data_IF_907502586508
#
_entry.id   IF_907502586508
#
_cell.length_a   1.000
_cell.length_b   1.000
_cell.length_c   1.000
_cell.angle_alpha   90.00
_cell.angle_beta   90.00
_cell.angle_gamma   90.00
#
_symmetry.space_group_name_H-M   'P 1'
#
loop_
_entity.id
_entity.type
_entity.pdbx_description
1 polymer ?
#
# COMPACT_ATOMS: atom_id res chain seq x y z
N UNK A 1 -8.85 -0.19 -26.93
CA UNK A 1 -8.05 -0.40 -26.36
C UNK A 1 -6.56 0.24 -26.27
N UNK A 2 -6.54 1.01 -25.10
CA UNK A 2 -5.62 1.92 -25.73
C UNK A 2 -3.91 1.38 -25.17
N UNK A 3 -2.80 1.79 -25.56
CA UNK A 3 -1.62 1.29 -24.87
C UNK A 3 -1.39 1.61 -23.69
N UNK A 4 -1.85 2.79 -23.15
CA UNK A 4 -2.01 2.89 -21.80
C UNK A 4 -2.89 1.66 -20.16
N UNK A 5 -4.10 1.03 -21.35
CA UNK A 5 -4.55 0.16 -20.39
C UNK A 5 -4.21 -0.99 -20.16
N UNK A 6 -3.07 -1.28 -21.55
CA UNK A 6 -2.49 -2.45 -21.42
C UNK A 6 -1.45 -2.65 -19.96
N UNK A 7 -0.60 -1.59 -20.31
CA UNK A 7 0.44 -0.89 -19.21
C UNK A 7 0.31 -1.14 -18.17
N UNK A 8 -1.22 -0.20 -17.62
CA UNK A 8 -2.21 -0.98 -16.84
C UNK A 8 -1.93 -2.19 -16.12
N UNK A 9 -2.95 -2.96 -17.05
CA UNK A 9 -2.58 -4.31 -16.92
C UNK A 9 -1.53 -5.35 -16.54
N UNK A 10 -0.34 -4.51 -17.11
CA UNK A 10 0.64 -4.98 -16.98
C UNK A 10 1.10 -5.03 -15.55
N UNK A 11 1.40 -3.74 -15.20
CA UNK A 11 1.69 -3.36 -13.80
C UNK A 11 1.06 -3.88 -12.59
N UNK A 12 0.03 -3.76 -13.01
CA UNK A 12 -1.23 -4.87 -12.13
C UNK A 12 -1.24 -6.13 -11.80
N UNK A 13 -0.66 -6.64 -12.93
CA UNK A 13 -0.02 -8.19 -13.24
C UNK A 13 1.26 -8.45 -12.06
N UNK A 14 2.11 -7.18 -12.45
CA UNK A 14 3.38 -7.36 -11.47
C UNK A 14 3.43 -6.86 -10.39
N UNK A 15 2.13 -6.32 -9.95
CA UNK A 15 1.99 -6.29 -8.26
C UNK A 15 1.68 -7.64 -7.72
N UNK A 16 0.84 -8.26 -8.26
CA UNK A 16 0.29 -9.46 -8.02
C UNK A 16 0.97 -10.44 -7.80
N UNK A 17 2.17 -10.51 -8.75
CA UNK A 17 3.16 -11.27 -8.93
C UNK A 17 4.29 -11.27 -7.62
N UNK A 18 4.01 -9.94 -6.80
CA UNK A 18 5.17 -9.40 -5.81
C UNK A 18 4.76 -9.42 -4.78
N UNK A 19 3.17 -9.13 -4.10
CA UNK A 19 3.15 -9.40 -3.08
C UNK A 19 1.52 -10.36 -2.95
N UNK A 20 1.89 -10.84 -1.56
CA UNK A 20 1.05 -12.02 -1.22
C UNK A 20 -0.78 -11.18 -1.02
N UNK A 21 -1.86 -12.40 -1.37
CA UNK A 21 -2.79 -11.52 -1.84
C UNK A 21 -3.75 -10.96 -0.69
N UNK A 22 -3.47 -11.11 0.83
CA UNK A 22 -3.96 -10.06 1.92
C UNK A 22 -3.03 -8.79 1.60
N UNK A 23 -1.90 -8.53 1.02
CA UNK A 23 -1.53 -7.33 0.67
C UNK A 23 -2.00 -6.63 -0.20
N UNK A 24 -2.78 -6.96 -1.17
CA UNK A 24 -3.43 -6.54 -2.04
C UNK A 24 -4.86 -6.50 -1.87
N UNK A 25 -5.11 -6.87 -0.78
CA UNK A 25 -6.90 -7.09 -0.29
C UNK A 25 -6.40 -5.16 -0.07
N UNK A 26 -5.50 -5.14 1.26
CA UNK A 26 -5.98 -3.63 1.79
C UNK A 26 -5.26 -3.01 1.19
N UNK A 27 -4.28 -2.88 0.35
CA UNK A 27 -3.66 -2.01 -0.66
C UNK A 27 -4.76 -1.48 -1.18
N UNK A 28 -5.80 -2.75 -1.78
CA UNK A 28 -7.00 -1.96 -2.40
C UNK A 28 -7.98 -1.15 -1.77
N UNK A 29 -7.72 -1.10 0.02
CA UNK A 29 -9.12 -0.15 0.83
C UNK A 29 -8.02 1.33 0.79
N UNK A 30 -6.78 1.24 0.64
CA UNK A 30 -6.10 2.38 0.83
C UNK A 30 -5.41 3.12 -0.73
N UNK A 31 -5.53 2.22 -1.45
CA UNK A 31 -5.12 2.93 -2.95
C UNK A 31 -5.47 4.55 -3.13
N UNK A 32 -6.73 4.70 -2.73
CA UNK A 32 -7.05 6.27 -2.78
C UNK A 32 -6.58 7.06 -1.91
N UNK A 33 -5.57 7.02 -1.15
CA UNK A 33 -4.52 7.96 -0.79
C UNK A 33 -3.14 8.12 -1.50
N UNK A 34 -2.93 7.28 -2.54
CA UNK A 34 -1.64 7.02 -3.21
C UNK A 34 -1.83 7.35 -4.72
N UNK A 35 -0.81 7.59 -5.36
CA UNK A 35 -0.62 8.07 -6.21
C UNK A 35 -1.27 6.67 -7.37
N UNK A 36 -0.73 5.62 -7.28
CA UNK A 36 -0.64 4.36 -7.78
C UNK A 36 -0.86 3.28 -6.87
N UNK A 37 -1.27 1.89 -7.35
CA UNK A 37 -1.94 0.54 -6.84
C UNK A 37 -0.21 0.10 -5.89
N UNK A 38 0.70 0.54 -6.87
CA UNK A 38 2.00 0.21 -6.73
C UNK A 38 2.60 0.01 -4.96
N UNK A 39 2.36 1.97 -5.05
CA UNK A 39 2.60 2.73 -3.80
C UNK A 39 1.80 2.01 -2.70
N UNK A 40 0.61 1.69 -2.91
CA UNK A 40 -0.73 1.16 -1.70
C UNK A 40 -0.22 0.13 -1.87
N UNK A 41 0.59 -0.99 -2.43
CA UNK A 41 1.16 -2.05 -1.99
C UNK A 41 2.37 -2.23 -1.23
N UNK A 42 3.29 -1.54 -1.32
CA UNK A 42 4.48 -1.03 -1.40
C UNK A 42 4.45 -0.51 0.22
N UNK A 43 3.36 0.23 0.80
CA UNK A 43 3.14 0.53 2.09
C UNK A 43 2.41 -0.44 2.80
N UNK A 44 1.40 -0.91 2.46
CA UNK A 44 0.97 -2.54 3.40
C UNK A 44 1.96 -3.51 3.86
N UNK A 45 2.86 -3.59 2.40
CA UNK A 45 4.10 -4.26 2.81
C UNK A 45 5.26 -4.19 3.93
N UNK A 46 5.05 -2.64 3.55
CA UNK A 46 6.68 -2.02 4.50
C UNK A 46 5.82 -2.54 6.00
N UNK A 47 4.39 -1.91 6.00
CA UNK A 47 4.10 -1.91 7.70
C UNK A 47 4.31 -3.20 8.08
N UNK A 48 3.17 -4.21 6.96
CA UNK A 48 3.85 -5.47 8.05
C UNK A 48 4.78 -5.91 8.23
N UNK A 49 5.68 -6.11 7.44
CA UNK A 49 7.42 -6.44 7.73
C UNK A 49 7.47 -5.60 9.34
N UNK A 50 7.28 -4.12 9.09
CA UNK A 50 8.23 -3.49 10.24
C UNK A 50 7.42 -3.14 11.69
N UNK A 51 5.81 -4.13 11.48
CA UNK A 51 5.58 -4.70 12.67
C UNK A 51 4.62 -6.10 12.24
N UNK A 52 6.00 -6.68 12.29
CA UNK A 52 5.75 -8.34 11.84
C UNK A 52 6.14 -8.73 13.43
N UNK A 53 5.30 -9.52 14.38
CA UNK A 53 5.40 -9.73 15.29
C UNK A 53 4.39 -9.18 16.92
N UNK A 54 3.89 -8.15 16.12
CA UNK A 54 3.29 -7.34 17.12
C UNK A 54 1.74 -7.25 16.86
N UNK A 55 1.07 -8.44 17.19
CA UNK A 55 -0.60 -8.78 16.61
C UNK A 55 -1.16 -7.48 16.97
N UNK A 56 -0.77 -6.88 17.58
CA UNK A 56 -1.54 -5.26 17.83
C UNK A 56 -1.73 -4.34 16.81
N UNK A 57 -0.42 -4.83 15.86
CA UNK A 57 -0.36 -4.05 14.70
C UNK A 57 -0.67 -4.30 13.37
N UNK A 58 -1.48 -4.68 13.14
CA UNK A 58 -2.03 -5.85 11.68
C UNK A 58 -3.46 -4.74 11.10
N UNK A 59 -2.97 -3.54 11.30
CA UNK A 59 -3.90 -2.83 10.59
C UNK A 59 -3.54 -1.57 9.90
N UNK A 60 -3.27 -1.61 8.80
CA UNK A 60 -2.12 -1.21 7.47
C UNK A 60 -3.63 -0.07 7.36
N UNK A 61 -4.77 -0.38 7.36
CA UNK A 61 -5.59 0.53 6.50
C UNK A 61 -5.96 1.51 7.78
N UNK A 62 -6.57 1.31 8.72
CA UNK A 62 -6.23 2.25 10.14
C UNK A 62 -5.06 2.85 10.23
N UNK A 63 -4.17 2.63 9.82
CA UNK A 63 -2.98 3.40 9.80
C UNK A 63 -2.96 4.61 8.70
N UNK A 64 -3.10 3.79 8.38
CA UNK A 64 -3.10 5.24 6.44
C UNK A 64 -4.68 6.20 6.82
N UNK A 65 -5.42 5.66 7.27
CA UNK A 65 -6.86 6.36 7.23
C UNK A 65 -5.98 8.05 8.29
N UNK A 66 -5.68 7.49 9.52
CA UNK A 66 -5.48 8.05 10.64
C UNK A 66 -4.41 8.78 10.24
N UNK A 67 -2.81 9.01 9.16
CA UNK A 67 -2.24 9.49 8.76
C UNK A 67 -2.58 10.79 8.11
N UNK A 68 -3.27 10.27 6.69
CA UNK A 68 -3.98 11.12 6.04
C UNK A 68 -4.82 12.27 6.63
N UNK A 69 -5.72 11.61 7.61
CA UNK A 69 -6.62 12.41 8.15
C UNK A 69 -5.70 13.98 8.80
N UNK A 70 -4.22 13.63 9.50
CA UNK A 70 -3.30 14.22 10.57
C UNK A 70 -2.87 15.05 9.27
N UNK A 71 -2.59 14.74 8.44
CA UNK A 71 -1.08 14.93 7.40
C UNK A 71 -1.56 16.06 6.11
N UNK A 72 -2.78 15.04 5.60
CA UNK A 72 -3.33 15.40 4.48
C UNK A 72 -2.67 14.78 2.98
N UNK A 73 -1.60 14.22 3.28
CA UNK A 73 -1.22 13.41 2.55
C UNK A 73 -0.67 11.95 2.82
N UNK A 74 -0.45 11.01 1.87
CA UNK A 74 0.89 9.69 2.49
C UNK A 74 2.16 10.06 2.15
N UNK A 75 2.53 10.94 1.68
CA UNK A 75 3.95 11.45 1.68
C UNK A 75 5.01 11.39 3.00
N UNK A 76 5.72 10.38 2.68
CA UNK A 76 7.02 10.34 3.76
C UNK A 76 6.66 9.41 4.88
N UNK A 77 5.39 8.66 4.70
CA UNK A 77 4.27 7.44 5.58
C UNK A 77 5.29 6.44 5.66
N UNK A 78 5.95 5.97 4.31
CA UNK A 78 7.09 5.09 4.61
C UNK A 78 8.44 4.90 4.95
N UNK A 79 9.08 6.49 4.78
CA UNK A 79 9.99 6.71 5.41
C UNK A 79 10.00 6.67 7.21
N UNK A 80 8.85 6.37 7.76
CA UNK A 80 8.76 6.16 9.04
C UNK A 80 8.86 5.01 9.62
N UNK A 81 8.84 4.12 8.86
CA UNK A 81 9.12 2.48 8.81
C UNK A 81 10.91 1.95 8.66
N UNK A 82 11.53 2.98 8.24
CA UNK A 82 12.87 3.20 7.85
C UNK A 82 13.32 3.08 9.28
N UNK A 83 13.87 2.88 10.05
CA UNK A 83 14.69 2.78 11.20
C UNK A 83 16.02 2.88 10.84
#
# INVERSE_FOLDING_TARGET
>A
MSIRDIIEEIEKGCVEDRYSSGVLEDAGEVEKYFEDFESAAYFVASYRDFYSGEEAFDDPVGYAESWYESFGSMDGITDSFKV
#
